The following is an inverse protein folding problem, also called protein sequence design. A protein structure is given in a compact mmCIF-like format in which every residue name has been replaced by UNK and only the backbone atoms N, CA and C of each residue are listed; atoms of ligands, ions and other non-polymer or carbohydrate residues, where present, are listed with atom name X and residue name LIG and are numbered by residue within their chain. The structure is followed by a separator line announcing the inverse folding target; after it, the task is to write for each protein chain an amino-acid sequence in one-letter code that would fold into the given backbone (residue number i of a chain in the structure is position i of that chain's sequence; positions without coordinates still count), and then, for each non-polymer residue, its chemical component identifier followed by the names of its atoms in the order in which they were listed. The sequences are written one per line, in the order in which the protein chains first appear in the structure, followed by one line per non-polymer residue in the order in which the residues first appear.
data_IF_238584325458
#
_entry.id   IF_238584325458
#
_cell.length_a   1.000
_cell.length_b   1.000
_cell.length_c   1.000
_cell.angle_alpha   90.00
_cell.angle_beta   90.00
_cell.angle_gamma   90.00
#
_symmetry.space_group_name_H-M   'P 1'
#
loop_
_entity.id
_entity.type
_entity.pdbx_description
1 polymer ?
#
# COMPACT_ATOMS: atom_id res chain seq x y z
N UNK A 1 32.90 -6.22 5.16
CA UNK A 1 31.28 -6.57 5.16
C UNK A 1 31.31 -7.79 4.64
N UNK A 2 30.60 -8.60 5.03
CA UNK A 2 30.32 -9.63 4.67
C UNK A 2 29.12 -10.19 4.18
N UNK A 3 28.39 -10.91 3.56
CA UNK A 3 27.68 -11.42 2.68
C UNK A 3 26.86 -12.56 3.38
N UNK A 4 25.55 -12.54 3.66
CA UNK A 4 24.71 -13.79 4.19
C UNK A 4 24.32 -14.53 2.74
N UNK A 5 25.11 -15.88 3.18
CA UNK A 5 24.22 -16.63 1.76
C UNK A 5 23.08 -17.88 2.62
N UNK A 6 22.24 -17.84 2.11
CA UNK A 6 21.39 -19.14 2.82
C UNK A 6 20.91 -19.55 1.51
N UNK A 7 20.99 -21.36 2.19
CA UNK A 7 20.45 -21.94 1.15
C UNK A 7 19.03 -22.81 1.76
N UNK A 8 18.07 -22.81 1.00
CA UNK A 8 16.71 -23.93 1.77
C UNK A 8 16.26 -24.67 0.43
N UNK A 9 16.11 -25.93 1.20
CA UNK A 9 15.44 -27.16 0.37
C UNK A 9 14.25 -27.78 1.13
N UNK A 10 13.42 -28.20 0.31
CA UNK A 10 12.14 -28.35 0.93
C UNK A 10 12.61 -30.31 0.63
N UNK A 11 11.53 -31.22 1.30
CA UNK A 11 11.86 -32.42 0.79
C UNK A 11 10.53 -32.89 1.63
N UNK A 12 9.91 -33.47 0.34
CA UNK A 12 8.61 -34.54 1.01
C UNK A 12 9.36 -35.72 1.42
N UNK A 13 9.19 -36.13 2.29
CA UNK A 13 9.85 -37.43 3.57
C UNK A 13 9.10 -38.83 3.01
N UNK A 14 7.55 -38.56 2.27
CA UNK A 14 6.95 -39.66 2.15
C UNK A 14 7.42 -40.41 0.93
N UNK A 15 7.69 -39.19 -0.09
CA UNK A 15 7.89 -39.34 -1.32
C UNK A 15 9.86 -39.82 -1.45
N UNK A 16 10.13 -39.74 -0.73
CA UNK A 16 11.86 -38.75 -0.92
C UNK A 16 11.87 -37.85 -1.85
N UNK A 17 11.75 -36.86 -1.97
CA UNK A 17 11.68 -36.08 -3.46
C UNK A 17 11.63 -34.97 -2.63
N UNK A 18 12.77 -34.02 -3.53
CA UNK A 18 13.36 -32.60 -3.34
C UNK A 18 11.64 -31.94 -3.55
N UNK A 19 11.27 -31.07 -3.40
CA UNK A 19 10.38 -30.70 -3.58
C UNK A 19 10.68 -28.90 -4.56
N UNK A 20 11.37 -28.34 -3.65
CA UNK A 20 11.87 -27.20 -4.08
C UNK A 20 13.73 -26.77 -3.07
N UNK A 21 14.01 -26.11 -4.34
CA UNK A 21 15.01 -25.64 -3.75
C UNK A 21 15.48 -24.26 -3.90
N UNK A 22 15.99 -23.45 -2.76
CA UNK A 22 16.70 -21.82 -3.40
C UNK A 22 17.74 -21.46 -2.67
N UNK A 23 18.62 -20.90 -3.45
CA UNK A 23 19.50 -19.90 -2.84
C UNK A 23 19.65 -18.55 -2.65
N UNK A 24 20.25 -17.78 -1.87
CA UNK A 24 19.88 -16.57 -1.54
C UNK A 24 21.50 -15.56 -1.44
N UNK A 25 22.11 -15.07 -2.36
CA UNK A 25 23.09 -14.11 -1.71
C UNK A 25 22.48 -12.61 -1.37
N UNK A 26 22.60 -12.10 -0.11
CA UNK A 26 22.04 -10.77 0.44
C UNK A 26 23.39 -10.03 1.92
N UNK A 27 22.79 -8.84 1.97
CA UNK A 27 23.13 -8.64 3.25
C UNK A 27 22.95 -9.44 4.36
N UNK A 28 23.52 -9.39 5.71
CA UNK A 28 22.90 -9.79 6.84
C UNK A 28 22.08 -9.08 7.33
N UNK A 29 21.50 -7.60 7.07
CA UNK A 29 20.27 -7.02 7.62
C UNK A 29 18.97 -7.35 6.79
N UNK A 30 18.85 -8.04 5.70
CA UNK A 30 17.80 -8.78 4.58
C UNK A 30 17.84 -9.89 4.84
N UNK A 31 18.12 -10.67 6.40
CA UNK A 31 17.62 -11.78 6.26
C UNK A 31 16.17 -12.28 7.00
N UNK A 32 15.42 -11.27 7.10
CA UNK A 32 13.69 -11.63 7.26
C UNK A 32 13.30 -11.44 6.37
N UNK A 33 13.58 -11.04 4.98
CA UNK A 33 12.99 -10.68 3.79
C UNK A 33 13.01 -12.10 3.56
N UNK A 34 14.31 -12.60 3.30
CA UNK A 34 14.67 -14.22 3.05
C UNK A 34 13.98 -15.29 3.68
N UNK A 35 13.64 -14.66 4.86
CA UNK A 35 12.73 -15.70 5.61
C UNK A 35 11.47 -15.94 5.14
N UNK A 36 10.90 -14.60 4.64
CA UNK A 36 9.40 -14.26 4.51
C UNK A 36 8.96 -14.90 2.72
N UNK A 37 10.07 -14.23 2.22
CA UNK A 37 10.31 -15.48 0.91
C UNK A 37 10.31 -16.85 0.63
N UNK A 38 11.12 -17.11 1.94
CA UNK A 38 10.69 -19.02 1.80
C UNK A 38 10.07 -19.29 2.43
N UNK A 39 9.18 -18.45 3.37
CA UNK A 39 7.91 -19.06 3.70
C UNK A 39 6.91 -18.75 2.89
N UNK A 40 7.10 -17.62 2.15
CA UNK A 40 6.06 -18.39 0.67
C UNK A 40 5.83 -19.13 -0.17
N UNK A 41 7.46 -19.61 -0.65
CA UNK A 41 7.84 -20.83 -1.35
C UNK A 41 7.27 -21.64 -0.57
N UNK A 42 7.24 -22.27 0.37
CA UNK A 42 6.73 -23.26 1.65
C UNK A 42 5.44 -23.46 1.55
N UNK A 43 4.42 -22.23 2.09
CA UNK A 43 3.30 -22.22 1.58
C UNK A 43 2.82 -22.42 0.04
N UNK A 44 3.12 -21.67 -0.83
CA UNK A 44 2.97 -22.07 -2.69
C UNK A 44 2.67 -23.23 -2.54
N UNK A 45 4.07 -24.09 -2.12
CA UNK A 45 4.38 -25.49 -2.69
C UNK A 45 3.60 -26.53 -1.64
N UNK A 46 2.84 -26.06 -0.89
CA UNK A 46 1.58 -27.25 0.14
C UNK A 46 0.65 -27.10 0.21
N UNK A 47 0.48 -25.35 -0.55
CA UNK A 47 -1.01 -25.24 -1.13
C UNK A 47 -1.59 -25.03 -2.00
N UNK A 48 -1.18 -24.52 -3.20
CA UNK A 48 -0.93 -24.65 -4.10
C UNK A 48 -1.32 -23.00 -4.41
N UNK A 49 -1.46 -22.15 -3.44
CA UNK A 49 -2.13 -20.35 -3.56
C UNK A 49 -0.38 -19.78 -3.06
N UNK A 50 -0.46 -18.75 -4.31
CA UNK A 50 0.76 -17.84 -3.50
C UNK A 50 1.04 -17.42 -2.24
N UNK A 51 1.98 -16.92 -2.00
CA UNK A 51 2.17 -16.57 -0.44
C UNK A 51 2.10 -15.45 -0.20
N UNK A 52 2.25 -14.97 0.98
CA UNK A 52 1.72 -13.34 1.45
C UNK A 52 2.66 -12.82 2.75
N UNK A 53 3.73 -14.02 3.07
CA UNK A 53 4.93 -13.04 4.29
C UNK A 53 5.61 -12.11 3.53
N UNK A 54 5.87 -11.58 2.65
CA UNK A 54 6.84 -10.86 1.84
C UNK A 54 6.20 -9.96 1.35
N UNK A 55 5.07 -9.66 2.31
CA UNK A 55 4.02 -8.39 2.22
C UNK A 55 3.98 -7.19 3.32
N UNK A 56 3.55 -6.26 2.86
CA UNK A 56 3.69 -4.84 4.13
C UNK A 56 2.23 -4.75 4.19
N UNK A 57 2.30 -4.13 5.22
CA UNK A 57 0.90 -3.48 5.77
C UNK A 57 1.13 -1.70 5.68
N UNK A 58 0.34 -1.10 5.10
CA UNK A 58 0.52 0.35 5.38
C UNK A 58 -0.66 0.94 6.44
N UNK A 59 -0.67 1.78 7.27
CA UNK A 59 -1.95 2.09 8.52
C UNK A 59 -1.28 3.60 8.76
N UNK A 60 -2.74 3.86 9.28
CA UNK A 60 -2.11 5.55 10.09
C UNK A 60 -2.11 4.79 11.76
N UNK A 61 -0.67 5.37 12.05
CA UNK A 61 -0.23 5.32 13.07
C UNK A 61 -0.80 6.41 14.10
N UNK A 62 -1.41 6.63 15.16
CA UNK A 62 -2.11 7.29 15.81
C UNK A 62 -1.13 7.59 17.85
N UNK A 63 -0.92 8.32 17.83
CA UNK A 63 -0.45 9.04 19.37
C UNK A 63 -1.09 10.42 19.59
N UNK A 64 -0.55 10.39 21.12
CA UNK A 64 -1.26 11.88 21.49
C UNK A 64 -2.07 11.64 22.47
N UNK A 65 -2.85 12.39 23.10
CA UNK A 65 -3.30 12.79 24.21
C UNK A 65 -5.00 12.68 23.05
N UNK A 66 -5.88 12.17 23.52
CA UNK A 66 -7.40 11.91 22.82
C UNK A 66 -7.56 13.20 22.10
N UNK A 67 -7.87 14.30 22.77
CA UNK A 67 -7.58 15.57 21.92
C UNK A 67 -6.86 16.45 20.87
N UNK A 68 -5.65 15.86 21.15
CA UNK A 68 -4.58 16.29 20.23
C UNK A 68 -4.08 15.01 19.72
N UNK A 69 -4.53 14.11 18.84
CA UNK A 69 -4.13 13.31 18.36
C UNK A 69 -3.17 13.66 17.06
N UNK A 70 -1.99 12.98 16.86
CA UNK A 70 -0.93 12.93 16.08
C UNK A 70 -1.17 12.00 15.26
N UNK A 71 -1.68 11.46 13.78
CA UNK A 71 -1.67 10.79 12.59
C UNK A 71 -0.51 10.92 11.95
N UNK A 72 -0.11 9.67 11.75
CA UNK A 72 1.24 9.22 10.84
C UNK A 72 0.91 8.29 9.73
N UNK A 73 1.36 8.47 8.48
CA UNK A 73 1.30 7.77 7.79
C UNK A 73 2.10 6.44 7.82
N UNK A 74 1.97 4.93 8.51
CA UNK A 74 3.54 4.52 8.29
C UNK A 74 2.96 3.00 7.47
N UNK A 75 4.10 2.42 7.62
CA UNK A 75 4.67 0.78 7.25
C UNK A 75 4.95 0.16 7.67
N UNK A 76 4.41 -1.37 7.72
CA UNK A 76 5.69 -2.22 8.24
C UNK A 76 5.85 -3.59 7.84
N UNK A 77 6.67 -4.47 7.73
CA UNK A 77 6.41 -6.06 7.67
C UNK A 77 4.99 -6.34 7.90
N UNK A 78 4.36 -7.57 7.78
CA UNK A 78 3.41 -8.05 8.15
C UNK A 78 3.22 -8.67 9.79
N UNK A 79 4.68 -8.72 9.41
CA UNK A 79 4.44 -10.01 11.07
C UNK A 79 4.87 -8.47 11.78
N UNK A 80 4.52 -7.39 11.82
CA UNK A 80 4.75 -5.83 12.96
C UNK A 80 6.08 -5.38 12.95
N UNK A 81 7.05 -5.80 12.59
CA UNK A 81 8.64 -5.58 12.06
C UNK A 81 8.80 -4.43 11.40
N UNK A 82 9.98 -3.72 11.56
CA UNK A 82 10.77 -3.02 10.27
C UNK A 82 9.54 -1.11 10.11
N UNK A 83 8.70 -1.18 11.39
CA UNK A 83 8.22 0.21 11.66
C UNK A 83 8.74 0.99 11.23
N UNK A 84 7.96 2.03 10.17
CA UNK A 84 9.05 3.38 9.19
C UNK A 84 7.46 4.15 9.04
N UNK A 85 8.04 5.52 9.94
CA UNK A 85 6.75 6.77 9.33
C UNK A 85 7.04 6.93 8.20
N UNK A 86 6.13 7.48 7.44
CA UNK A 86 5.86 7.92 6.01
C UNK A 86 5.81 9.32 6.07
N UNK A 87 4.98 9.98 6.93
CA UNK A 87 4.48 11.29 7.11
C UNK A 87 5.28 11.65 8.62
N UNK A 88 5.16 12.95 8.54
CA UNK A 88 5.81 13.79 9.31
C UNK A 88 4.95 14.06 11.32
N UNK A 89 3.13 14.01 10.36
CA UNK A 89 2.14 14.35 11.73
C UNK A 89 1.79 15.44 11.63
N UNK A 90 2.49 16.47 10.78
CA UNK A 90 1.79 17.64 11.14
C UNK A 90 0.56 17.87 10.29
N UNK A 91 -0.25 16.72 9.97
CA UNK A 91 -1.43 16.94 9.09
C UNK A 91 -2.41 15.73 9.54
N UNK A 92 -3.65 15.96 9.34
CA UNK A 92 -4.14 14.77 9.04
C UNK A 92 -4.53 13.78 8.12
N UNK A 93 -4.08 12.59 8.31
CA UNK A 93 -3.70 11.61 7.47
C UNK A 93 -5.05 10.38 7.65
N UNK A 94 -5.57 10.02 6.37
CA UNK A 94 -6.15 9.26 6.58
C UNK A 94 -6.67 7.89 5.31
N UNK A 95 -6.98 6.68 5.43
CA UNK A 95 -7.35 5.82 4.22
C UNK A 95 -6.13 5.35 3.63
N UNK A 96 -5.38 5.33 3.42
CA UNK A 96 -4.19 4.72 2.85
C UNK A 96 -4.64 3.60 2.03
N UNK A 97 -4.09 3.04 0.89
CA UNK A 97 -4.44 2.00 -0.15
C UNK A 97 -2.98 1.58 -0.79
N UNK A 98 -2.65 0.24 -0.82
CA UNK A 98 -1.76 -0.25 -1.78
C UNK A 98 -1.95 0.03 -3.23
N UNK A 99 -1.11 0.25 -4.00
CA UNK A 99 -1.43 -0.02 -5.68
C UNK A 99 -1.21 -1.72 -5.89
N UNK A 100 -2.38 -2.40 -6.42
CA UNK A 100 -2.28 -3.83 -6.38
C UNK A 100 -0.80 -4.34 -7.27
N UNK A 101 -0.36 -3.65 -8.03
CA UNK A 101 1.00 -4.04 -9.07
C UNK A 101 1.94 -3.52 -8.68
N UNK A 102 2.26 -2.48 -8.24
CA UNK A 102 3.72 -1.28 -7.63
C UNK A 102 3.81 -1.07 -6.45
N UNK A 103 4.84 -0.31 -5.61
CA UNK A 103 4.86 0.47 -4.44
C UNK A 103 4.77 1.92 -4.64
N UNK A 104 3.17 1.85 -4.97
CA UNK A 104 2.72 3.35 -4.95
C UNK A 104 1.35 2.74 -3.74
N UNK A 105 1.51 3.97 -2.79
CA UNK A 105 0.75 4.40 -2.02
C UNK A 105 -0.69 5.42 -2.65
N UNK A 106 -1.96 5.59 -2.39
CA UNK A 106 -2.65 6.53 -2.13
C UNK A 106 -3.37 6.64 -0.99
N UNK A 107 -3.29 7.93 -0.59
CA UNK A 107 -4.21 8.14 0.64
C UNK A 107 -4.59 9.55 1.22
N UNK A 108 -6.12 9.78 1.93
CA UNK A 108 -6.58 11.54 1.93
C UNK A 108 -5.34 12.13 2.85
N UNK A 109 -5.28 13.67 3.10
CA UNK A 109 -4.28 14.35 3.03
C UNK A 109 -5.24 15.40 3.72
N UNK A 110 -5.31 16.27 4.99
CA UNK A 110 -5.83 17.53 4.90
C UNK A 110 -4.37 18.38 5.08
N UNK A 111 -3.73 18.49 3.95
CA UNK A 111 -2.92 19.70 4.11
C UNK A 111 -3.32 21.05 4.39
N UNK A 112 -2.98 22.33 4.73
CA UNK A 112 -3.51 23.19 5.00
C UNK A 112 -4.70 23.74 4.82
N UNK A 113 -5.33 22.51 5.83
CA UNK A 113 -7.07 22.30 6.23
C UNK A 113 -7.68 22.13 4.45
N UNK A 114 -6.74 21.09 3.57
CA UNK A 114 -7.48 20.92 2.47
C UNK A 114 -7.22 19.82 1.85
N UNK A 115 -8.55 19.04 2.01
CA UNK A 115 -8.83 17.41 1.78
C UNK A 115 -8.19 17.33 0.35
N UNK A 116 -6.97 16.80 0.14
CA UNK A 116 -6.68 16.23 -1.11
C UNK A 116 -6.49 14.70 -1.05
N UNK A 117 -6.74 14.06 -2.04
CA UNK A 117 -5.93 12.62 -2.49
C UNK A 117 -4.26 12.37 -2.91
N UNK A 118 -3.68 12.01 -1.97
CA UNK A 118 -1.69 12.13 -2.63
C UNK A 118 -1.50 10.86 -3.31
N UNK A 119 -0.63 10.94 -4.16
CA UNK A 119 -0.17 9.41 -4.62
C UNK A 119 1.47 9.55 -3.61
N UNK A 120 1.94 8.42 -3.19
CA UNK A 120 3.42 8.41 -2.21
C UNK A 120 3.92 7.11 -3.11
N UNK A 121 4.89 7.50 -3.78
CA UNK A 121 6.26 6.10 -3.92
C UNK A 121 6.70 6.16 -2.85
N UNK A 122 6.45 4.70 -2.06
CA UNK A 122 7.05 4.39 -1.48
C UNK A 122 8.89 4.25 -1.25
N UNK A 123 9.51 3.52 -2.56
CA UNK A 123 10.82 3.20 -2.78
C UNK A 123 11.48 5.14 -3.00
N UNK A 124 11.05 5.60 -3.31
CA UNK A 124 11.83 6.55 -3.59
C UNK A 124 11.59 8.01 -2.73
N UNK A 125 10.25 8.08 -1.95
CA UNK A 125 9.68 8.82 -1.02
C UNK A 125 9.14 9.92 -1.61
N UNK A 126 9.00 10.11 -3.29
CA UNK A 126 8.28 11.42 -4.18
C UNK A 126 6.76 11.19 -4.30
N UNK A 127 5.77 12.11 -3.80
CA UNK A 127 5.00 12.21 -2.95
C UNK A 127 4.01 13.66 -4.02
N UNK A 128 2.64 13.68 -4.72
CA UNK A 128 2.54 14.13 -5.85
C UNK A 128 0.52 14.19 -5.12
N UNK A 129 0.04 15.79 -5.41
CA UNK A 129 -1.76 15.66 -5.45
C UNK A 129 -2.17 15.07 -7.01
N UNK A 130 -3.19 14.09 -6.41
CA UNK A 130 -3.69 13.24 -7.37
C UNK A 130 -4.77 14.68 -8.16
N UNK A 131 -4.56 15.18 -8.94
CA UNK A 131 -5.49 16.26 -9.48
C UNK A 131 -5.92 17.59 -8.85
N UNK A 132 -6.23 18.54 -9.07
CA UNK A 132 -6.27 19.70 -8.56
C UNK A 132 -7.84 20.20 -9.25
N UNK A 133 -8.78 19.45 -8.16
CA UNK A 133 -10.16 19.53 -7.82
C UNK A 133 -10.58 20.71 -7.00
N UNK A 134 -11.85 21.15 -7.29
CA UNK A 134 -11.94 22.35 -6.55
C UNK A 134 -12.67 21.84 -5.49
N UNK A 135 -13.36 20.81 -5.22
CA UNK A 135 -14.24 20.54 -4.68
C UNK A 135 -13.32 19.66 -3.20
N UNK A 136 -14.24 18.70 -2.89
CA UNK A 136 -13.51 17.34 -1.72
C UNK A 136 -13.24 16.26 -2.10
N UNK A 137 -12.42 15.76 -2.15
CA UNK A 137 -11.64 14.57 -3.20
C UNK A 137 -11.29 13.47 -1.76
N UNK A 138 -11.96 12.59 -1.63
CA UNK A 138 -12.00 11.44 -0.89
C UNK A 138 -12.55 9.96 -0.97
N UNK A 139 -11.84 9.32 -0.22
CA UNK A 139 -12.38 7.07 -0.64
C UNK A 139 -11.52 6.82 -2.07
N UNK A 140 -10.01 7.47 -1.62
CA UNK A 140 -9.17 7.05 -2.95
C UNK A 140 -9.06 5.71 -3.26
N UNK A 141 -9.19 4.64 -4.41
CA UNK A 141 -9.30 3.30 -4.18
C UNK A 141 -8.38 3.04 -6.08
N UNK A 142 -7.17 2.17 -5.96
CA UNK A 142 -6.78 1.31 -7.40
C UNK A 142 -7.80 0.60 -7.61
N UNK A 143 -7.53 0.48 -9.27
CA UNK A 143 -8.13 -0.48 -9.98
C UNK A 143 -7.60 -1.73 -10.08
N UNK A 144 -8.31 -3.01 -9.99
CA UNK A 144 -7.33 -3.83 -9.91
C UNK A 144 -5.77 -4.62 -11.22
N UNK A 145 -5.88 -3.43 -11.72
CA UNK A 145 -4.67 -3.31 -13.15
C UNK A 145 -3.91 -2.35 -11.71
N UNK A 146 -4.19 -1.14 -10.99
CA UNK A 146 -3.22 -0.95 -10.43
C UNK A 146 -3.06 1.15 -11.67
N UNK A 147 -3.91 1.39 -13.10
CA UNK A 147 -3.46 2.04 -13.62
C UNK A 147 -4.34 3.06 -13.25
N UNK A 148 -5.66 3.01 -12.77
CA UNK A 148 -6.60 4.16 -12.30
C UNK A 148 -6.46 4.06 -11.11
N UNK A 149 -7.18 5.59 -10.74
CA UNK A 149 -7.88 5.42 -9.13
C UNK A 149 -9.34 6.09 -9.58
N UNK A 150 -10.23 5.03 -8.31
CA UNK A 150 -11.41 5.95 -8.50
C UNK A 150 -11.63 6.62 -7.05
N UNK A 151 -12.37 7.71 -7.27
CA UNK A 151 -12.36 9.11 -5.99
C UNK A 151 -13.80 9.15 -5.69
N UNK A 152 -14.32 9.34 -4.73
CA UNK A 152 -15.67 10.53 -4.60
C UNK A 152 -15.17 12.14 -4.40
N UNK A 153 -16.07 12.79 -5.46
CA UNK A 153 -15.57 14.01 -5.61
C UNK A 153 -16.82 14.74 -5.37
N UNK A 154 -16.71 15.62 -4.08
CA UNK A 154 -17.60 15.97 -3.32
C UNK A 154 -17.86 17.71 -4.01
N UNK A 155 -18.54 18.61 -4.41
CA UNK A 155 -18.82 19.76 -4.95
C UNK A 155 -20.45 20.05 -4.51
N UNK A 156 -20.68 21.50 -4.54
CA UNK A 156 -22.04 21.90 -4.09
C UNK A 156 -23.14 21.14 -3.36
N UNK A 157 -22.54 20.58 -2.35
CA UNK A 157 -23.93 19.45 -1.31
C UNK A 157 -24.16 18.16 -1.90
N UNK A 158 -23.29 17.72 -3.61
CA UNK A 158 -23.53 16.89 -3.89
C UNK A 158 -22.15 15.95 -3.89
N UNK A 159 -22.11 14.46 -4.50
CA UNK A 159 -21.12 14.22 -4.43
C UNK A 159 -20.77 12.94 -5.65
N UNK A 160 -20.04 12.95 -6.54
CA UNK A 160 -20.25 11.87 -7.49
C UNK A 160 -19.05 10.92 -7.54
N UNK A 161 -19.23 9.85 -8.05
CA UNK A 161 -17.96 8.94 -8.60
C UNK A 161 -16.95 9.34 -9.86
N UNK A 162 -15.74 9.68 -9.80
CA UNK A 162 -14.76 9.61 -10.64
C UNK A 162 -13.75 8.73 -10.79
N UNK A 163 -13.47 8.30 -11.68
CA UNK A 163 -11.96 7.64 -12.40
C UNK A 163 -11.18 8.57 -12.62
N UNK A 164 -9.72 8.43 -12.26
CA UNK A 164 -8.58 9.17 -12.87
C UNK A 164 -7.52 8.15 -13.25
N UNK A 165 -7.26 8.06 -14.72
CA UNK A 165 -5.97 7.28 -15.49
C UNK A 165 -4.72 8.08 -15.12
N UNK A 166 -3.73 6.74 -14.19
CA UNK A 166 -2.81 7.70 -13.64
C UNK A 166 -1.57 8.33 -14.39
N UNK A 167 -1.60 7.26 -15.91
CA UNK A 167 -0.67 7.68 -16.75
C UNK A 167 -0.82 8.75 -17.57
N UNK A 168 -2.10 9.32 -18.05
CA UNK A 168 -2.88 10.55 -19.03
C UNK A 168 -3.36 11.40 -17.86
N UNK A 169 -3.46 11.29 -16.96
CA UNK A 169 -4.23 11.97 -15.86
C UNK A 169 -5.52 12.59 -16.00
N UNK A 170 -6.16 11.78 -17.19
CA UNK A 170 -7.56 11.76 -17.92
C UNK A 170 -8.82 11.59 -16.53
N UNK A 171 -9.13 12.47 -16.45
CA UNK A 171 -10.51 11.96 -15.19
C UNK A 171 -11.98 12.34 -16.19
N UNK A 172 -12.70 11.18 -15.54
CA UNK A 172 -14.10 10.65 -16.32
C UNK A 172 -15.13 10.71 -15.32
N UNK A 173 -15.97 11.27 -15.06
CA UNK A 173 -17.32 11.26 -14.52
C UNK A 173 -18.02 9.62 -14.34
N UNK A 174 -18.16 8.97 -13.57
CA UNK A 174 -18.48 7.21 -13.56
C UNK A 174 -20.30 7.73 -13.44
N UNK A 175 -20.84 8.35 -12.31
CA UNK A 175 -21.95 8.71 -11.93
C UNK A 175 -22.49 9.94 -11.90
N UNK A 176 -23.88 10.96 -12.39
CA UNK A 176 -23.87 11.93 -12.68
C UNK A 176 -25.50 11.66 -12.09
N UNK A 177 -25.99 11.93 -10.71
CA UNK A 177 -27.48 11.72 -9.89
C UNK A 177 -27.46 12.76 -8.99
N UNK A 178 -28.77 13.63 -8.39
CA UNK A 178 -28.89 14.11 -7.33
C UNK A 178 -28.91 13.88 -5.76
N UNK A 179 -28.35 12.12 -5.66
CA UNK A 179 -27.80 11.72 -4.53
C UNK A 179 -26.77 11.74 -4.34
N UNK A 180 -25.94 11.77 -3.32
CA UNK A 180 -24.88 11.46 -2.98
C UNK A 180 -24.20 10.01 -3.02
N UNK A 181 -23.09 10.14 -4.17
CA UNK A 181 -22.80 9.05 -4.70
C UNK A 181 -21.04 8.39 -3.83
N UNK A 182 -21.09 7.50 -3.29
CA UNK A 182 -19.80 7.90 -2.31
C UNK A 182 -18.93 6.33 -2.45
N UNK A 183 -17.74 6.12 -2.74
CA UNK A 183 -16.91 4.96 -3.30
C UNK A 183 -16.51 4.07 -1.97
#
# INVERSE_FOLDING_TARGET
NGKLKVEFRLWDLTASKEMTALAFTTTPTNWRRVAHIISDKIYERLTGEDGYFDTRIIYVAESGAKDKRIKKLAIMDQDGAKTKYLTLGNELVLTPRFNPTNQMVTYLSYFRNQPRVYLLDIETGTQEVVGNFPGMTFAPRFSPDGKKIIMSFAEDGNSDIFTMDLETRMVERITEHSSIDTS
#
